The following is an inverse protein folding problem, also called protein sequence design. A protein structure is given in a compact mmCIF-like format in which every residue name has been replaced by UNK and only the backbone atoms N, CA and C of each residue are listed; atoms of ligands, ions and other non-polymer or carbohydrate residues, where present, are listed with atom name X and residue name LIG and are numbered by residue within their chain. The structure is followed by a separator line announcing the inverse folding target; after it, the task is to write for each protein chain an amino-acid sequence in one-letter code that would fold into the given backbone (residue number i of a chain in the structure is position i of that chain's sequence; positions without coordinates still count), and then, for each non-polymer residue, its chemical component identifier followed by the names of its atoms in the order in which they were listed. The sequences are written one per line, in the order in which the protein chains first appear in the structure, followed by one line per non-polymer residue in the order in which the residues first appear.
data_IF_388786002282
#
_entry.id   IF_388786002282
#
_cell.length_a   1.000
_cell.length_b   1.000
_cell.length_c   1.000
_cell.angle_alpha   90.00
_cell.angle_beta   90.00
_cell.angle_gamma   90.00
#
_symmetry.space_group_name_H-M   'P 1'
#
loop_
_entity.id
_entity.type
_entity.pdbx_description
1 polymer ?
#
# COMPACT_ATOMS: atom_id res chain seq x y z
N UNK A 1 18.47 10.22 13.24
CA UNK A 1 19.48 9.74 11.61
C UNK A 1 18.38 10.05 10.85
N UNK A 2 18.84 10.42 9.69
CA UNK A 2 18.20 11.04 8.74
C UNK A 2 18.08 8.86 7.77
N UNK A 3 16.81 8.91 7.45
CA UNK A 3 16.69 7.53 6.70
C UNK A 3 16.72 7.50 5.33
N UNK A 4 17.73 6.37 4.74
CA UNK A 4 17.65 6.35 3.30
C UNK A 4 16.17 6.34 2.41
N UNK A 5 16.27 6.95 1.45
CA UNK A 5 15.01 6.88 0.91
C UNK A 5 14.63 5.22 0.10
N UNK A 6 16.00 4.23 -0.06
CA UNK A 6 15.81 2.68 -0.62
C UNK A 6 15.44 1.95 1.29
N UNK A 7 15.97 2.50 2.39
CA UNK A 7 15.34 1.89 3.66
C UNK A 7 13.61 2.43 3.55
N UNK A 8 13.17 3.77 3.70
CA UNK A 8 11.60 4.47 3.23
C UNK A 8 11.18 3.45 2.61
N UNK A 9 11.10 2.93 0.97
CA UNK A 9 11.05 2.35 0.28
C UNK A 9 10.56 1.27 0.70
N UNK A 10 11.55 0.46 1.78
CA UNK A 10 11.55 -0.95 1.84
C UNK A 10 10.49 -1.31 2.83
N UNK A 11 10.96 -0.52 3.77
CA UNK A 11 9.88 -0.41 4.85
C UNK A 11 8.66 -0.24 4.63
N UNK A 12 7.88 0.89 3.50
CA UNK A 12 6.74 1.14 3.05
C UNK A 12 6.26 -0.11 2.21
N UNK A 13 6.59 -1.09 1.50
CA UNK A 13 6.49 -2.21 0.94
C UNK A 13 5.93 -3.25 2.24
N UNK A 14 6.65 -3.08 3.45
CA UNK A 14 6.60 -3.66 4.67
C UNK A 14 5.19 -4.02 5.55
N UNK A 15 4.67 -2.78 5.40
CA UNK A 15 3.48 -1.70 6.08
C UNK A 15 2.59 -2.07 5.63
N UNK A 16 2.59 -1.98 4.03
CA UNK A 16 1.61 -2.23 3.14
C UNK A 16 1.25 -3.40 2.91
N UNK A 17 1.97 -4.30 2.98
CA UNK A 17 1.96 -5.54 2.95
C UNK A 17 1.53 -6.37 4.19
N UNK A 18 1.61 -5.57 5.27
CA UNK A 18 0.52 -5.97 6.61
C UNK A 18 -0.74 -5.65 6.55
N UNK A 19 -0.95 -4.33 6.32
CA UNK A 19 -2.35 -3.64 6.13
C UNK A 19 -3.22 -4.58 5.10
N UNK A 20 -2.42 -5.17 4.00
CA UNK A 20 -3.36 -6.00 3.03
C UNK A 20 -3.12 -7.23 3.52
N UNK A 21 -2.46 -8.36 4.63
CA UNK A 21 -3.01 -8.95 5.09
C UNK A 21 -3.79 -9.39 5.82
N UNK A 22 -3.96 -8.12 7.07
CA UNK A 22 -4.99 -8.23 7.67
C UNK A 22 -6.01 -7.91 7.04
N UNK A 23 -6.17 -7.09 6.34
CA UNK A 23 -7.33 -7.33 5.38
C UNK A 23 -8.10 -8.29 4.75
N UNK A 24 -7.00 -8.86 4.55
CA UNK A 24 -7.73 -10.39 3.65
C UNK A 24 -7.68 -11.26 4.87
N UNK A 25 -6.88 -11.55 5.66
CA UNK A 25 -7.33 -12.44 6.85
C UNK A 25 -8.81 -12.14 7.80
N UNK A 26 -8.96 -10.77 7.73
CA UNK A 26 -10.23 -10.76 8.41
C UNK A 26 -11.65 -11.02 7.62
N UNK A 27 -11.57 -10.88 5.59
CA UNK A 27 -12.26 -10.78 5.08
C UNK A 27 -12.17 -12.43 5.33
N UNK A 28 -11.70 -13.17 5.02
CA UNK A 28 -11.42 -14.66 5.49
C UNK A 28 -12.56 -15.33 6.33
N UNK A 29 -11.81 -14.21 7.52
CA UNK A 29 -12.27 -14.69 8.95
C UNK A 29 -13.74 -14.94 8.57
N UNK A 30 -14.63 -13.51 7.98
CA UNK A 30 -15.91 -12.77 7.99
C UNK A 30 -16.34 -14.05 7.22
N UNK A 31 -16.23 -14.10 5.82
CA UNK A 31 -17.00 -15.22 4.65
C UNK A 31 -16.33 -16.63 5.35
N UNK A 32 -15.80 -17.79 6.09
CA UNK A 32 -15.97 -18.01 7.07
C UNK A 32 -17.37 -18.50 8.09
N UNK A 33 -17.51 -17.37 8.54
CA UNK A 33 -18.68 -17.70 9.43
C UNK A 33 -17.54 -17.28 10.82
N UNK A 34 -16.26 -17.06 11.32
CA UNK A 34 -15.55 -17.22 12.03
C UNK A 34 -15.36 -15.89 12.51
N UNK A 35 -15.27 -15.51 14.18
CA UNK A 35 -15.84 -14.32 14.71
C UNK A 35 -13.94 -13.93 14.23
N UNK A 36 -13.98 -12.33 13.94
CA UNK A 36 -12.77 -11.69 13.83
C UNK A 36 -12.05 -11.41 15.21
N UNK A 37 -12.83 -10.99 16.14
CA UNK A 37 -11.98 -11.10 17.36
C UNK A 37 -11.06 -12.35 17.55
N UNK A 38 -10.65 -12.45 16.93
CA UNK A 38 -9.67 -13.98 17.14
C UNK A 38 -8.65 -13.78 16.22
N UNK A 39 -8.95 -13.14 15.00
CA UNK A 39 -7.55 -12.76 13.92
C UNK A 39 -6.95 -12.08 14.73
N UNK A 40 -6.98 -10.95 15.57
CA UNK A 40 -5.30 -10.44 16.20
C UNK A 40 -4.63 -11.72 16.67
N UNK A 41 -4.98 -13.12 17.30
CA UNK A 41 -4.25 -13.98 18.16
C UNK A 41 -3.15 -14.80 16.69
N UNK A 42 -4.26 -15.02 15.56
CA UNK A 42 -3.40 -15.43 14.49
C UNK A 42 -2.59 -15.02 13.71
N UNK A 43 -2.29 -13.12 13.82
CA UNK A 43 -1.71 -12.95 13.13
C UNK A 43 -0.35 -12.38 14.47
N UNK A 44 -0.48 -13.02 15.84
CA UNK A 44 0.55 -12.66 16.68
C UNK A 44 0.59 -11.35 17.45
N UNK A 45 -0.65 -10.35 16.81
CA UNK A 45 -1.16 -9.06 16.95
C UNK A 45 -2.04 -9.29 18.79
N UNK A 46 -0.71 -8.21 19.85
CA UNK A 46 -1.61 -8.20 21.12
C UNK A 46 -2.40 -6.80 21.30
N UNK A 47 -2.97 -6.43 20.24
CA UNK A 47 -3.82 -4.94 20.04
C UNK A 47 -5.33 -5.20 19.43
N UNK A 48 -6.27 -4.57 19.50
CA UNK A 48 -7.35 -4.40 19.05
C UNK A 48 -6.66 -4.19 17.24
N UNK A 49 -7.49 -4.80 16.00
CA UNK A 49 -7.08 -5.14 14.76
C UNK A 49 -7.00 -3.68 14.16
N UNK A 50 -7.76 -2.61 14.65
CA UNK A 50 -8.34 -1.38 14.05
C UNK A 50 -7.30 -1.04 14.35
N UNK A 51 -6.40 -0.50 15.44
CA UNK A 51 -5.54 0.21 16.37
C UNK A 51 -4.13 -0.13 15.69
N UNK A 52 -4.06 -1.55 15.66
CA UNK A 52 -2.87 -2.07 14.92
C UNK A 52 -2.97 -1.46 13.43
N UNK A 53 -3.53 -1.39 12.78
CA UNK A 53 -3.95 -1.35 11.18
C UNK A 53 -3.64 0.43 11.27
N UNK A 54 -4.54 0.97 12.08
CA UNK A 54 -3.96 2.61 12.21
C UNK A 54 -2.52 2.85 12.56
N UNK A 55 -2.00 2.36 13.53
CA UNK A 55 0.12 1.99 13.61
C UNK A 55 0.36 1.92 12.33
N UNK A 56 0.22 0.80 11.99
CA UNK A 56 0.97 0.61 10.63
C UNK A 56 0.66 1.63 9.13
N UNK A 57 -0.43 2.28 8.99
CA UNK A 57 -0.57 3.17 8.24
C UNK A 57 0.16 4.50 8.53
N UNK A 58 0.18 5.08 9.84
CA UNK A 58 0.94 6.66 10.32
C UNK A 58 2.54 5.77 9.87
N UNK A 59 2.39 4.77 9.77
CA UNK A 59 4.31 4.28 9.76
C UNK A 59 4.52 4.52 8.61
N UNK A 60 3.53 3.65 7.50
CA UNK A 60 3.57 3.55 5.92
C UNK A 60 3.56 4.99 5.66
N UNK A 61 2.32 6.27 6.15
CA UNK A 61 2.46 7.38 5.62
C UNK A 61 4.06 7.97 5.68
N UNK A 62 4.35 8.05 7.08
CA UNK A 62 5.79 9.15 7.11
C UNK A 62 6.81 7.97 5.93
N UNK A 63 6.91 6.97 5.73
CA UNK A 63 7.80 6.44 4.68
C UNK A 63 7.38 6.61 3.24
N UNK A 64 6.29 6.86 3.09
CA UNK A 64 6.11 7.31 1.36
C UNK A 64 5.82 8.52 1.45
N UNK A 65 5.54 9.43 2.44
CA UNK A 65 6.09 11.07 2.22
C UNK A 65 6.82 11.61 1.45
N UNK A 66 8.35 10.61 1.82
CA UNK A 66 9.74 10.52 1.59
C UNK A 66 10.03 10.50 -0.60
N UNK A 67 8.25 10.21 -0.98
CA UNK A 67 8.40 10.02 -2.23
C UNK A 67 7.99 11.44 -3.08
N UNK A 68 6.92 11.78 -2.33
CA UNK A 68 7.13 13.32 -3.39
C UNK A 68 6.06 13.32 -4.65
N UNK A 69 5.35 12.07 -4.77
CA UNK A 69 4.65 11.86 -6.00
C UNK A 69 2.92 12.18 -5.44
N UNK A 70 2.45 13.53 -6.40
CA UNK A 70 1.11 13.62 -5.98
C UNK A 70 0.54 12.38 -6.08
N UNK A 71 0.53 11.55 -7.13
CA UNK A 71 -0.63 10.38 -7.68
C UNK A 71 -0.55 9.15 -6.12
N UNK A 72 1.12 9.46 -5.67
CA UNK A 72 1.00 8.11 -4.46
C UNK A 72 0.24 8.52 -3.69
N UNK A 73 0.49 10.05 -2.92
CA UNK A 73 -0.38 10.83 -2.22
C UNK A 73 -1.83 10.70 -2.18
N UNK A 74 -2.35 10.70 -3.31
CA UNK A 74 -3.57 10.98 -3.50
C UNK A 74 -4.28 9.20 -3.33
N UNK A 75 -3.62 8.24 -3.48
CA UNK A 75 -3.72 7.27 -3.07
C UNK A 75 -3.50 6.53 -1.88
N UNK A 76 -2.73 6.98 -0.76
CA UNK A 76 -2.46 7.24 0.91
C UNK A 76 -3.86 8.34 0.56
N UNK A 77 -4.32 9.17 0.66
CA UNK A 77 -4.87 9.88 1.04
C UNK A 77 -6.41 8.66 1.10
N UNK A 78 -6.79 7.67 -0.13
CA UNK A 78 -8.08 7.14 -0.14
C UNK A 78 -7.62 6.18 0.60
N UNK A 79 -6.42 5.65 1.35
CA UNK A 79 -6.16 4.07 2.03
C UNK A 79 -6.65 4.95 3.00
N UNK A 80 -6.17 6.29 3.56
CA UNK A 80 -6.49 7.29 4.99
C UNK A 80 -7.94 7.01 5.16
N UNK A 81 -8.87 7.57 4.46
CA UNK A 81 -10.02 7.67 4.28
C UNK A 81 -10.83 6.20 4.34
N UNK A 82 -10.31 5.03 4.14
CA UNK A 82 -10.73 4.18 4.03
C UNK A 82 -10.72 3.24 5.50
N UNK A 83 -9.26 3.30 6.30
CA UNK A 83 -8.97 3.19 7.55
C UNK A 83 -9.78 3.44 8.79
N UNK A 84 -9.61 5.19 8.47
CA UNK A 84 -10.73 5.78 9.12
C UNK A 84 -12.35 5.57 9.72
N UNK A 85 -12.54 4.77 8.44
CA UNK A 85 -14.01 4.97 7.78
C UNK A 85 -14.76 3.91 9.21
N UNK A 86 -15.85 4.20 9.25
CA UNK A 86 -17.62 3.20 10.15
C UNK A 86 -16.67 1.73 10.01
N UNK A 87 -16.79 1.52 11.20
CA UNK A 87 -16.83 -0.19 11.37
C UNK A 87 -17.98 -0.80 11.54
N UNK A 88 -19.21 -0.10 11.48
CA UNK A 88 -20.32 -0.70 11.46
C UNK A 88 -21.01 -1.88 10.57
N UNK A 89 -20.38 -2.19 9.16
CA UNK A 89 -20.01 -3.14 8.43
C UNK A 89 -18.69 -3.49 8.23
N UNK A 90 -18.22 -4.46 9.28
CA UNK A 90 -16.48 -5.06 8.83
C UNK A 90 -16.31 -5.65 7.77
N UNK A 91 -17.65 -5.99 7.27
CA UNK A 91 -17.14 -6.75 5.88
C UNK A 91 -17.02 -5.83 4.47
N UNK A 92 -18.00 -4.40 4.23
CA UNK A 92 -17.77 -3.36 4.00
C UNK A 92 -16.11 -2.58 4.55
N UNK A 93 -15.69 -2.27 5.41
CA UNK A 93 -15.19 -1.82 6.50
C UNK A 93 -13.56 -2.82 5.62
N UNK A 94 -13.15 -4.25 5.57
CA UNK A 94 -12.18 -4.48 5.24
C UNK A 94 -12.13 -4.79 3.94
N UNK A 95 -12.88 -4.71 3.67
CA UNK A 95 -12.75 -4.74 1.91
C UNK A 95 -12.35 -3.66 1.03
N UNK A 96 -12.97 -2.03 2.00
CA UNK A 96 -12.92 -0.95 1.87
C UNK A 96 -11.30 -0.62 1.75
N UNK A 97 -10.50 -0.84 2.74
CA UNK A 97 -9.39 -1.11 3.02
C UNK A 97 -8.49 -1.60 2.38
N UNK A 98 -8.50 -3.10 1.64
CA UNK A 98 -7.90 -4.22 0.81
C UNK A 98 -7.56 -3.35 -0.64
N UNK A 99 -9.06 -2.79 -0.84
CA UNK A 99 -9.10 -2.21 -2.01
C UNK A 99 -7.99 -1.02 -1.91
N UNK A 100 -8.19 0.10 -1.11
CA UNK A 100 -7.26 1.33 -1.02
C UNK A 100 -6.09 1.02 -1.47
N UNK A 101 -5.60 -0.21 -0.41
CA UNK A 101 -4.22 -0.85 -0.34
C UNK A 101 -3.37 -1.67 -1.38
N UNK A 102 -4.48 -1.78 -2.30
CA UNK A 102 -4.08 -2.49 -3.70
C UNK A 102 -3.93 -1.49 -4.75
N UNK A 103 -4.69 -0.47 -4.64
CA UNK A 103 -4.47 0.73 -5.47
C UNK A 103 -3.16 1.27 -5.01
N UNK A 104 -3.19 1.83 -4.08
CA UNK A 104 -1.70 2.77 -3.39
C UNK A 104 -0.53 1.56 -3.56
N UNK A 105 -0.57 0.37 -3.84
CA UNK A 105 0.81 -0.83 -4.36
C UNK A 105 0.75 -0.72 -6.01
N UNK A 106 -0.32 -0.45 -6.39
CA UNK A 106 -0.49 -0.31 -8.09
C UNK A 106 0.56 0.94 -8.23
N UNK A 107 0.12 2.11 -7.55
CA UNK A 107 0.51 3.49 -7.72
C UNK A 107 2.16 3.32 -7.48
N UNK A 108 2.51 2.93 -6.50
CA UNK A 108 3.85 2.67 -6.19
C UNK A 108 4.60 1.93 -7.02
N UNK A 109 4.37 1.03 -7.30
CA UNK A 109 4.97 0.22 -8.12
C UNK A 109 4.75 0.59 -9.98
N UNK A 110 4.22 1.54 -10.03
CA UNK A 110 3.90 2.64 -11.40
C UNK A 110 4.69 3.51 -11.51
N UNK A 111 5.69 3.71 -10.26
CA UNK A 111 6.51 5.22 -10.34
C UNK A 111 7.78 4.36 -10.06
N UNK A 112 7.71 3.18 -9.61
CA UNK A 112 9.55 2.34 -9.35
C UNK A 112 9.88 1.27 -10.59
N UNK A 113 8.92 1.32 -11.53
CA UNK A 113 8.88 0.45 -12.62
C UNK A 113 10.00 1.40 -13.10
N UNK A 114 11.27 0.21 -13.91
CA UNK A 114 12.37 0.69 -14.52
C UNK A 114 11.42 1.65 -16.09
N UNK A 115 11.72 2.93 -16.61
CA UNK A 115 11.41 3.31 -17.93
C UNK A 115 11.98 2.61 -18.82
N UNK A 116 11.61 1.90 -19.57
CA UNK A 116 11.95 1.49 -20.31
C UNK A 116 11.97 2.13 -21.88
N UNK A 117 13.14 3.27 -21.89
CA UNK A 117 13.30 3.62 -23.14
C UNK A 117 14.23 3.01 -24.21
N UNK A 118 13.02 2.50 -25.02
CA UNK A 118 13.19 2.02 -26.21
C UNK A 118 13.85 3.24 -26.93
N UNK A 119 15.25 3.17 -26.93
CA UNK A 119 16.20 3.98 -27.95
C UNK A 119 16.05 3.02 -29.46
N UNK A 120 15.24 2.91 -29.69
CA UNK A 120 14.96 2.87 -31.73
C UNK A 120 16.42 3.58 -31.77
N UNK A 121 17.45 3.01 -32.87
CA UNK A 121 18.46 2.89 -33.19
C UNK A 121 17.64 4.16 -34.47
N UNK A 122 18.60 5.45 -34.40
CA UNK A 122 18.22 6.33 -35.53
C UNK A 122 18.52 5.20 -37.01
N UNK A 123 17.94 5.76 -38.02
CA UNK A 123 18.12 4.93 -39.34
C UNK A 123 19.41 5.80 -39.82
N UNK A 124 20.49 4.84 -40.42
CA UNK A 124 21.67 5.46 -40.78
C UNK A 124 21.42 6.83 -41.80
N UNK A 125 19.70 6.60 -42.76
CA UNK A 125 19.42 7.58 -43.77
C UNK A 125 19.62 8.90 -42.77
N UNK A 126 19.29 9.13 -41.32
CA UNK A 126 19.00 10.18 -40.66
C UNK A 126 20.30 11.19 -40.18
N UNK A 127 21.50 10.34 -40.36
CA UNK A 127 23.04 10.62 -39.72
C UNK A 127 23.80 11.49 -41.18
N UNK A 128 22.91 11.12 -42.39
CA UNK A 128 24.23 11.59 -43.74
C UNK A 128 24.05 13.41 -43.41
N UNK A 129 22.81 13.87 -43.55
CA UNK A 129 22.38 15.60 -43.35
C UNK A 129 22.77 16.32 -42.23
N UNK A 130 24.43 16.97 -42.55
CA UNK A 130 24.92 17.58 -41.25
C UNK A 130 26.52 18.30 -42.44
#
# INVERSE_FOLDING_TARGET
MIKSLAYKVFWAGRYLERIENISRMSLLAIDKGVDISSTPSYLGINDDIQKYLISNFEILRENIRAFGNEKVMNALSSLEGAIYSSTSDLRGYFSAVLKSTLYLGEVIEDQLKPVITTTLPRKQEEIKTQ
#
